data_IF_883448315736
#
_entry.id   IF_883448315736
#
_cell.length_a   1.000
_cell.length_b   1.000
_cell.length_c   1.000
_cell.angle_alpha   90.00
_cell.angle_beta   90.00
_cell.angle_gamma   90.00
#
_symmetry.space_group_name_H-M   'P 1'
#
loop_
_entity.id
_entity.type
_entity.pdbx_description
1 polymer ?
#
# COMPACT_ATOMS: atom_id res chain seq x y z
N UNK A 1 -34.86 -7.60 2.64
CA UNK A 1 -33.90 -7.00 0.83
C UNK A 1 -33.42 -5.93 0.85
N UNK A 2 -33.54 -4.51 1.20
CA UNK A 2 -32.58 -3.91 1.27
C UNK A 2 -31.82 -3.63 1.75
N UNK A 3 -31.62 -4.53 3.24
CA UNK A 3 -30.06 -3.94 4.04
C UNK A 3 -29.12 -5.38 3.35
N UNK A 4 -29.75 -6.38 2.54
CA UNK A 4 -28.65 -7.25 2.07
C UNK A 4 -28.15 -6.64 0.39
N UNK A 5 -29.21 -5.68 0.31
CA UNK A 5 -28.55 -5.05 -1.25
C UNK A 5 -27.28 -3.98 -0.47
N UNK A 6 -27.67 -3.19 0.40
CA UNK A 6 -26.92 -1.93 1.00
C UNK A 6 -25.22 -2.41 1.08
N UNK A 7 -25.05 -4.13 2.17
CA UNK A 7 -24.59 -4.51 2.43
C UNK A 7 -23.85 -4.75 0.91
N UNK A 8 -24.15 -5.63 0.37
CA UNK A 8 -23.37 -6.02 -1.12
C UNK A 8 -22.92 -5.22 -1.85
N UNK A 9 -23.64 -3.79 -2.06
CA UNK A 9 -23.50 -2.94 -2.49
C UNK A 9 -21.94 -1.77 -2.09
N UNK A 10 -21.79 -1.60 -1.00
CA UNK A 10 -20.97 -1.56 0.48
C UNK A 10 -19.51 -2.31 -0.17
N UNK A 11 -19.77 -3.55 -0.59
CA UNK A 11 -18.76 -4.39 -0.44
C UNK A 11 -17.83 -4.36 -1.79
N UNK A 12 -18.81 -4.21 -2.93
CA UNK A 12 -18.65 -3.83 -4.22
C UNK A 12 -17.54 -2.60 -4.31
N UNK A 13 -18.34 -1.67 -3.89
CA UNK A 13 -17.43 0.04 -3.76
C UNK A 13 -16.19 -0.33 -3.24
N UNK A 14 -15.98 -0.99 -2.01
CA UNK A 14 -15.05 -0.88 -1.28
C UNK A 14 -13.62 -1.96 -2.65
N UNK A 15 -14.33 -3.05 -2.82
CA UNK A 15 -13.65 -3.62 -3.77
C UNK A 15 -13.09 -2.83 -4.71
N UNK A 16 -13.87 -1.70 -5.58
CA UNK A 16 -13.51 -1.03 -6.51
C UNK A 16 -12.44 0.08 -6.29
N UNK A 17 -13.03 0.40 -5.14
CA UNK A 17 -11.81 2.11 -4.28
C UNK A 17 -10.57 0.81 -4.42
N UNK A 18 -10.49 -0.44 -3.86
CA UNK A 18 -8.96 -0.65 -4.02
C UNK A 18 -8.46 -1.24 -5.04
N UNK A 19 -9.42 -1.67 -5.83
CA UNK A 19 -8.56 -1.98 -7.43
C UNK A 19 -8.68 -0.45 -8.24
N UNK A 20 -9.09 0.06 -8.31
CA UNK A 20 -8.88 1.23 -8.83
C UNK A 20 -7.25 2.41 -8.46
N UNK A 21 -7.27 2.46 -6.81
CA UNK A 21 -5.99 2.86 -6.19
C UNK A 21 -4.65 1.63 -6.62
N UNK A 22 -4.88 0.14 -6.71
CA UNK A 22 -4.23 -0.25 -7.51
C UNK A 22 -3.08 0.68 -8.96
N UNK A 23 -4.59 0.42 -9.52
CA UNK A 23 -4.21 0.76 -11.04
C UNK A 23 -3.33 1.94 -11.04
N UNK A 24 -4.18 2.92 -10.39
CA UNK A 24 -3.87 4.37 -10.44
C UNK A 24 -1.87 4.62 -9.66
N UNK A 25 -1.81 3.66 -9.13
CA UNK A 25 -0.53 3.23 -8.15
C UNK A 25 0.30 2.68 -9.17
N UNK A 26 0.21 1.80 -9.44
CA UNK A 26 1.16 1.42 -11.13
C UNK A 26 1.25 1.93 -11.99
N UNK A 27 -0.32 2.90 -12.48
CA UNK A 27 0.56 3.57 -13.41
C UNK A 27 1.05 5.14 -12.82
N UNK A 28 1.18 5.41 -11.39
CA UNK A 28 1.66 6.50 -11.24
C UNK A 28 3.15 5.81 -11.41
N UNK A 29 3.51 5.01 -10.86
CA UNK A 29 4.87 4.30 -10.70
C UNK A 29 5.54 3.75 -11.78
N UNK A 30 4.70 3.64 -13.31
CA UNK A 30 5.30 3.35 -14.40
C UNK A 30 5.56 4.74 -15.09
N UNK A 31 4.84 5.75 -14.87
CA UNK A 31 5.16 7.16 -15.74
C UNK A 31 5.94 7.79 -15.39
N UNK A 32 6.09 7.66 -13.91
CA UNK A 32 7.25 8.31 -12.93
C UNK A 32 8.61 7.55 -13.31
N UNK A 33 8.94 6.55 -13.77
CA UNK A 33 10.44 5.29 -14.37
C UNK A 33 10.60 6.46 -15.43
N UNK A 34 9.73 6.94 -16.57
CA UNK A 34 10.36 7.55 -17.32
C UNK A 34 10.62 8.97 -16.89
N UNK A 35 10.81 9.43 -15.99
CA UNK A 35 11.45 10.59 -15.36
C UNK A 35 12.82 10.22 -14.55
N UNK A 36 13.31 9.22 -14.42
CA UNK A 36 14.18 9.00 -13.71
C UNK A 36 15.61 8.49 -15.09
N UNK A 37 16.65 9.47 -14.31
CA UNK A 37 18.12 9.66 -15.15
C UNK A 37 18.36 7.99 -14.14
N UNK A 38 18.89 7.03 -15.36
CA UNK A 38 19.22 5.64 -15.06
C UNK A 38 20.84 5.76 -14.94
N UNK A 39 21.29 6.86 -15.60
CA UNK A 39 22.86 6.84 -15.18
C UNK A 39 23.24 7.46 -14.26
N UNK A 40 22.29 8.55 -13.84
CA UNK A 40 22.33 9.22 -12.48
C UNK A 40 22.01 8.30 -11.34
N UNK A 41 21.47 7.90 -11.83
CA UNK A 41 20.69 6.76 -10.45
C UNK A 41 21.49 5.26 -9.99
N UNK A 42 22.10 4.88 -11.07
CA UNK A 42 23.01 3.40 -10.77
C UNK A 42 24.84 4.21 -10.12
N UNK A 43 24.83 5.51 -10.65
CA UNK A 43 25.87 6.16 -9.99
C UNK A 43 25.36 6.57 -8.22
N UNK A 44 24.20 6.56 -7.64
CA UNK A 44 24.43 6.80 -6.50
C UNK A 44 25.26 5.74 -5.81
N UNK A 45 26.22 6.73 -4.46
CA UNK A 45 26.54 5.57 -3.64
C UNK A 45 26.09 5.03 -2.33
N UNK A 46 25.81 3.48 -2.77
CA UNK A 46 24.63 3.07 -1.82
C UNK A 46 25.44 3.07 -0.24
N UNK A 47 25.48 4.11 0.36
CA UNK A 47 26.02 4.46 1.87
C UNK A 47 25.56 5.68 2.10
N UNK A 48 25.17 5.65 3.40
CA UNK A 48 24.44 7.00 4.23
C UNK A 48 24.62 8.39 3.83
N UNK A 49 26.01 8.59 3.47
CA UNK A 49 26.54 9.83 3.04
C UNK A 49 26.85 10.02 1.79
N UNK A 50 26.02 9.13 0.56
CA UNK A 50 25.44 9.06 -0.75
C UNK A 50 24.26 10.36 -0.84
N UNK A 51 23.78 10.34 0.52
CA UNK A 51 22.61 11.47 0.12
C UNK A 51 23.03 12.49 0.14
N UNK A 52 24.10 13.34 0.12
CA UNK A 52 24.95 14.09 -0.05
C UNK A 52 25.32 14.27 -1.76
N UNK A 53 25.40 13.28 -2.62
CA UNK A 53 26.14 13.24 -3.70
C UNK A 53 24.85 14.16 -4.51
N UNK A 54 25.80 14.24 -5.52
CA UNK A 54 24.83 15.36 -6.61
C UNK A 54 24.21 14.61 -8.21
N UNK A 55 24.09 12.95 -7.82
CA UNK A 55 23.55 12.02 -8.65
C UNK A 55 22.34 12.05 -7.56
N UNK A 56 22.33 11.43 -6.62
CA UNK A 56 21.40 11.54 -5.37
C UNK A 56 20.03 12.65 -5.32
N UNK A 57 20.84 14.22 -4.94
CA UNK A 57 20.44 15.10 -5.43
C UNK A 57 19.36 15.50 -6.62
N UNK A 58 20.34 15.12 -7.23
CA UNK A 58 19.46 14.86 -9.21
C UNK A 58 18.40 14.08 -8.77
N UNK A 59 18.17 12.73 -8.47
CA UNK A 59 17.31 11.71 -8.40
C UNK A 59 16.27 12.16 -7.36
N UNK A 60 16.59 12.89 -6.62
CA UNK A 60 15.59 13.14 -5.44
C UNK A 60 14.35 14.34 -6.16
N UNK A 61 14.84 15.13 -6.75
CA UNK A 61 14.15 16.01 -6.94
C UNK A 61 13.32 15.68 -7.85
N UNK A 62 13.32 14.64 -8.76
CA UNK A 62 13.02 13.52 -9.69
C UNK A 62 11.79 13.44 -9.21
N UNK A 63 12.11 12.26 -7.37
CA UNK A 63 10.79 11.79 -6.79
C UNK A 63 9.76 12.93 -6.13
N UNK A 64 10.62 13.89 -5.83
CA UNK A 64 9.82 15.41 -5.67
C UNK A 64 8.49 15.06 -6.72
N UNK A 65 8.85 15.56 -7.59
CA UNK A 65 7.72 15.93 -8.91
C UNK A 65 6.90 14.83 -9.43
N UNK A 66 7.32 13.47 -8.91
CA UNK A 66 6.20 12.57 -9.17
C UNK A 66 5.35 12.40 -7.89
N UNK A 67 6.36 12.61 -6.43
CA UNK A 67 5.34 13.35 -4.76
C UNK A 67 4.58 14.51 -5.18
N UNK A 68 4.22 15.56 -6.00
CA UNK A 68 4.16 16.43 -5.93
C UNK A 68 2.66 16.29 -7.44
N UNK A 69 3.14 15.57 -8.38
CA UNK A 69 1.94 14.99 -9.11
C UNK A 69 0.55 14.56 -8.84
N UNK A 70 0.64 14.26 -7.39
CA UNK A 70 -0.79 13.32 -6.98
C UNK A 70 -0.84 13.57 -5.60
N UNK A 71 -1.68 14.50 -4.54
CA UNK A 71 -1.74 14.83 -3.44
C UNK A 71 -2.46 13.62 -2.31
N UNK A 72 -2.36 12.61 -3.45
CA UNK A 72 -2.70 10.88 -2.63
C UNK A 72 -1.42 10.18 -2.30
N UNK A 73 -0.24 10.92 -2.88
CA UNK A 73 0.89 10.06 -2.72
C UNK A 73 1.63 10.74 -1.65
N UNK A 74 2.16 9.81 -0.99
CA UNK A 74 2.96 9.93 0.51
C UNK A 74 3.91 9.35 0.63
N UNK A 75 4.74 8.84 0.14
CA UNK A 75 5.93 8.50 -0.51
C UNK A 75 6.54 7.90 -1.77
N UNK A 76 7.60 8.63 -1.88
CA UNK A 76 8.36 8.18 -2.89
C UNK A 76 9.71 8.01 -3.10
N UNK A 77 10.05 6.41 -3.25
CA UNK A 77 11.17 5.88 -3.06
C UNK A 77 11.70 4.97 -4.33
N UNK A 78 13.37 5.19 -4.58
CA UNK A 78 13.83 3.95 -5.33
C UNK A 78 14.50 3.00 -4.47
N UNK A 79 14.15 1.24 -4.71
CA UNK A 79 15.13 0.66 -4.05
C UNK A 79 15.60 -0.40 -5.00
N UNK A 80 16.73 -0.90 -4.96
CA UNK A 80 17.53 -1.97 -5.72
C UNK A 80 17.72 -3.49 -4.96
N UNK A 81 17.82 -4.59 -5.57
CA UNK A 81 18.34 -5.87 -4.46
C UNK A 81 19.55 -5.44 -3.57
N UNK A 82 19.54 -5.92 -2.11
CA UNK A 82 20.55 -5.69 -1.88
C UNK A 82 21.45 -7.37 -1.76
N UNK A 83 22.64 -7.52 -0.96
CA UNK A 83 23.53 -8.59 -1.27
C UNK A 83 23.10 -9.47 -0.23
N UNK A 84 21.62 -9.64 0.48
CA UNK A 84 21.16 -10.65 1.47
C UNK A 84 19.84 -10.85 1.01
N UNK A 85 19.46 -12.03 0.33
CA UNK A 85 18.19 -12.28 -0.24
C UNK A 85 17.04 -12.57 0.38
N UNK A 86 16.11 -11.49 -0.45
CA UNK A 86 14.74 -10.80 0.47
C UNK A 86 14.48 -9.36 0.74
N UNK A 87 16.04 -9.39 0.50
CA UNK A 87 15.86 -7.44 1.59
C UNK A 87 16.97 -6.61 0.08
N UNK A 88 15.73 -5.79 0.09
CA UNK A 88 15.63 -4.15 -0.77
C UNK A 88 16.91 -3.58 -0.10
N UNK A 89 17.12 -2.41 -0.53
CA UNK A 89 18.17 -1.43 0.02
C UNK A 89 17.57 0.01 -0.80
N UNK A 90 17.89 1.01 -0.07
CA UNK A 90 17.68 2.44 -0.45
C UNK A 90 18.63 3.10 -1.63
N UNK A 91 18.16 3.20 -2.87
CA UNK A 91 18.95 4.14 -3.68
C UNK A 91 18.69 5.75 -3.26
N UNK A 92 16.93 6.03 -3.34
CA UNK A 92 16.92 7.44 -3.16
C UNK A 92 15.54 7.79 -2.13
N UNK A 93 15.19 8.54 -1.71
CA UNK A 93 13.97 9.34 -0.97
C UNK A 93 13.48 9.75 -1.25
N UNK A 94 12.43 10.55 -1.16
CA UNK A 94 11.82 11.78 -1.61
C UNK A 94 11.76 12.29 0.17
N UNK A 95 11.64 11.76 0.99
CA UNK A 95 11.45 11.82 2.45
C UNK A 95 12.50 10.98 3.32
N UNK A 96 13.89 11.27 3.53
CA UNK A 96 14.77 9.90 3.85
C UNK A 96 14.61 9.73 5.02
N UNK A 97 14.19 11.45 5.95
CA UNK A 97 14.37 11.02 7.38
C UNK A 97 12.85 11.90 7.85
N UNK A 98 12.48 10.88 8.53
CA UNK A 98 10.80 10.77 8.82
C UNK A 98 10.65 12.33 9.45
N UNK A 99 9.94 13.46 10.12
CA UNK A 99 9.69 14.40 10.69
C UNK A 99 10.36 13.92 12.39
N UNK A 100 9.54 12.42 12.81
CA UNK A 100 10.48 12.22 14.12
C UNK A 100 10.95 10.74 13.79
N UNK A 101 12.03 10.95 14.59
CA UNK A 101 12.89 9.57 14.68
C UNK A 101 12.60 9.13 15.59
N UNK A 102 12.34 7.84 15.52
CA UNK A 102 12.20 7.10 17.04
C UNK A 102 13.04 6.17 16.76
N UNK A 103 13.29 5.00 17.71
CA UNK A 103 13.85 3.64 17.65
C UNK A 103 12.90 3.02 16.39
N UNK A 104 11.94 3.16 16.07
CA UNK A 104 11.31 2.60 15.77
C UNK A 104 10.53 3.43 14.29
N UNK A 105 11.14 4.36 13.74
CA UNK A 105 10.64 4.74 12.43
C UNK A 105 12.08 4.98 11.72
N UNK A 106 13.10 3.89 11.31
CA UNK A 106 14.14 3.87 10.68
C UNK A 106 14.39 5.11 9.31
N UNK A 107 15.44 5.47 8.94
CA UNK A 107 15.84 6.29 8.04
C UNK A 107 15.65 5.38 6.88
N UNK A 108 15.44 6.08 5.77
CA UNK A 108 15.46 5.21 4.48
C UNK A 108 16.79 5.95 2.95
N UNK A 109 18.02 6.46 3.96
CA UNK A 109 19.03 6.51 3.54
C UNK A 109 19.81 5.68 2.22
N UNK A 110 20.46 6.13 1.47
CA UNK A 110 21.25 4.81 0.60
C UNK A 110 22.01 4.03 1.11
N UNK A 111 21.76 2.96 1.12
CA UNK A 111 22.03 1.47 1.51
C UNK A 111 21.33 1.07 2.48
N UNK A 112 20.48 1.86 3.42
CA UNK A 112 19.37 1.49 4.64
C UNK A 112 18.67 -0.11 3.59
N UNK A 113 18.82 -1.28 4.87
CA UNK A 113 18.09 -2.24 4.10
C UNK A 113 16.68 -2.42 4.56
N UNK A 114 15.63 -2.84 3.56
CA UNK A 114 14.42 -2.52 4.01
C UNK A 114 14.26 -4.68 3.71
N UNK A 115 13.34 -5.05 4.38
CA UNK A 115 12.91 -6.43 4.40
C UNK A 115 11.40 -6.52 3.80
N UNK A 116 12.05 -7.63 2.12
CA UNK A 116 10.97 -7.60 1.53
C UNK A 116 10.36 -8.76 1.43
N UNK A 117 10.48 -9.89 2.29
CA UNK A 117 10.39 -11.43 2.26
C UNK A 117 8.80 -11.44 2.07
N UNK A 118 7.93 -10.84 2.73
CA UNK A 118 6.91 -10.62 3.02
C UNK A 118 6.02 -9.92 2.16
N UNK A 119 6.60 -9.06 1.11
CA UNK A 119 6.04 -8.16 0.00
C UNK A 119 6.21 -8.90 -1.61
N UNK A 120 5.29 -9.96 -1.48
CA UNK A 120 5.32 -10.45 -3.06
C UNK A 120 5.42 -9.30 -4.29
N UNK A 121 4.50 -8.05 -4.32
CA UNK A 121 4.30 -6.82 -5.06
C UNK A 121 5.90 -5.94 -5.37
N UNK A 122 6.62 -6.30 -4.33
CA UNK A 122 8.05 -5.95 -4.42
C UNK A 122 8.78 -6.53 -5.65
N UNK A 123 8.43 -8.40 -5.19
CA UNK A 123 9.24 -8.80 -5.75
C UNK A 123 9.19 -8.94 -7.08
N UNK A 124 8.09 -9.28 -7.89
CA UNK A 124 7.18 -8.94 -8.69
C UNK A 124 7.58 -7.77 -9.90
N UNK A 125 7.94 -6.61 -8.94
CA UNK A 125 8.03 -5.51 -9.66
C UNK A 125 9.10 -5.62 -10.87
N UNK A 126 10.30 -6.22 -10.33
CA UNK A 126 10.92 -6.65 -11.53
C UNK A 126 10.80 -7.23 -12.94
N UNK A 127 9.84 -7.93 -12.97
CA UNK A 127 9.03 -8.58 -13.61
C UNK A 127 8.26 -7.44 -15.08
N UNK A 128 7.27 -6.56 -14.24
CA UNK A 128 6.61 -5.45 -14.73
C UNK A 128 5.97 -4.70 -13.70
N UNK A 129 5.41 -3.79 -14.04
CA UNK A 129 3.88 -2.63 -13.08
C UNK A 129 3.32 -4.00 -12.34
N UNK A 130 3.49 -3.39 -10.66
CA UNK A 130 2.88 -4.28 -9.58
C UNK A 130 2.34 -3.40 -8.92
N UNK A 131 1.18 -4.10 -7.56
CA UNK A 131 0.89 -3.15 -6.44
C UNK A 131 0.05 -4.09 -5.31
N UNK A 132 0.24 -3.80 -4.28
CA UNK A 132 0.14 -4.47 -3.16
C UNK A 132 -1.53 -5.07 -2.99
N UNK A 133 -1.60 -6.09 -2.81
CA UNK A 133 -2.82 -6.44 -2.60
C UNK A 133 -3.48 -6.32 -1.17
N UNK A 134 -2.84 -6.01 -0.67
CA UNK A 134 -3.06 -5.63 1.17
C UNK A 134 -2.84 -4.70 1.52
N UNK A 135 -3.71 -3.69 1.68
CA UNK A 135 -2.62 -2.54 2.85
C UNK A 135 -1.97 -3.06 4.02
N UNK A 136 -0.50 -2.48 3.97
CA UNK A 136 0.79 -3.00 4.75
C UNK A 136 0.71 -1.92 5.45
N UNK A 137 1.34 -2.89 6.79
CA UNK A 137 1.18 -1.68 8.43
C UNK A 137 2.62 -2.32 8.74
N UNK A 138 3.80 -0.78 8.47
CA UNK A 138 5.16 -0.89 8.70
C UNK A 138 5.54 0.12 10.15
N UNK A 139 6.18 0.02 10.01
CA UNK A 139 7.31 1.35 11.20
C UNK A 139 6.85 2.77 10.50
N UNK A 140 6.40 3.06 8.65
CA UNK A 140 6.19 4.27 8.60
C UNK A 140 4.81 4.73 8.83
N UNK A 141 3.94 3.39 8.78
CA UNK A 141 2.57 3.68 8.83
C UNK A 141 1.89 2.57 7.97
N UNK A 142 0.35 3.37 7.78
CA UNK A 142 -0.21 2.11 6.84
C UNK A 142 -0.56 2.92 5.18
N UNK A 143 -0.23 1.74 4.31
CA UNK A 143 0.23 2.10 3.14
C UNK A 143 -0.66 1.16 1.77
N UNK A 144 -0.59 1.54 0.62
CA UNK A 144 -0.72 0.31 -0.06
C UNK A 144 0.17 1.07 -1.25
N UNK A 145 0.83 0.80 -1.72
CA UNK A 145 2.15 0.59 -2.27
C UNK A 145 1.92 0.02 -3.83
N UNK A 146 2.62 0.91 -5.26
CA UNK A 146 2.57 0.40 -6.43
C UNK A 146 3.90 0.52 -6.66
N UNK A 147 4.63 -0.46 -7.79
CA UNK A 147 5.80 -0.28 -8.32
C UNK A 147 6.13 -0.84 -9.28
N UNK A 148 7.18 -0.17 -10.42
CA UNK A 148 7.04 -0.49 -11.25
C UNK A 148 8.81 -0.43 -11.86
N UNK A 149 9.58 -1.55 -12.55
CA UNK A 149 10.82 -1.38 -12.42
C UNK A 149 11.75 -0.11 -13.46
N UNK A 150 12.37 -0.07 -13.14
CA UNK A 150 13.64 0.76 -13.54
C UNK A 150 14.24 0.08 -14.45
N UNK A 151 15.14 -0.27 -15.67
CA UNK A 151 15.39 -0.68 -16.49
C UNK A 151 16.78 0.38 -17.03
N UNK A 152 17.94 -0.72 -17.07
CA UNK A 152 18.98 0.56 -17.89
C UNK A 152 18.84 0.01 -19.76
N UNK A 153 19.86 0.43 -19.85
CA UNK A 153 20.42 0.82 -21.63
C UNK A 153 19.57 0.04 -22.20
N UNK A 154 20.22 -1.32 -21.72
CA UNK A 154 19.66 -2.91 -21.91
C UNK A 154 18.74 -4.01 -21.76
N UNK A 155 17.98 -3.07 -21.22
CA UNK A 155 16.32 -3.22 -20.82
C UNK A 155 16.08 -4.36 -19.52
N UNK A 156 17.52 -4.48 -18.83
CA UNK A 156 17.34 -5.27 -17.72
C UNK A 156 17.16 -4.61 -16.54
N UNK A 157 16.08 -4.82 -15.68
CA UNK A 157 15.81 -4.43 -14.50
C UNK A 157 16.41 -4.17 -13.40
N UNK A 158 16.92 -3.20 -12.73
CA UNK A 158 18.23 -2.72 -12.01
C UNK A 158 17.99 -2.35 -11.02
N UNK A 159 16.47 -1.54 -10.57
CA UNK A 159 15.68 -1.28 -9.23
C UNK A 159 14.50 -0.83 -9.51
N UNK A 160 13.60 -0.51 -8.64
CA UNK A 160 12.18 -0.24 -8.64
C UNK A 160 11.90 1.01 -8.48
N UNK A 161 10.68 1.41 -8.70
CA UNK A 161 10.35 3.02 -8.13
C UNK A 161 9.39 2.44 -7.40
N UNK A 162 9.01 2.21 -6.30
CA UNK A 162 7.60 2.49 -5.57
C UNK A 162 7.09 3.82 -5.32
N UNK A 163 5.83 3.55 -5.19
CA UNK A 163 4.97 4.84 -4.51
C UNK A 163 4.01 4.15 -3.58
N UNK A 164 3.57 5.31 -2.53
CA UNK A 164 2.44 5.05 -1.56
C UNK A 164 1.56 5.75 -1.29
N UNK A 165 0.42 5.49 -1.71
CA UNK A 165 -0.61 5.87 -1.20
C UNK A 165 -1.20 6.07 0.42
N UNK A 166 -1.46 6.49 1.06
CA UNK A 166 -1.74 6.68 2.49
C UNK A 166 -3.05 5.76 2.70
N UNK A 167 -2.79 4.60 3.31
CA UNK A 167 -4.12 3.74 3.60
C UNK A 167 -4.80 3.86 4.34
N UNK A 168 -4.85 4.92 5.67
CA UNK A 168 -5.86 5.35 6.64
C UNK A 168 -7.23 5.03 5.65
N UNK A 169 -7.24 6.17 5.13
CA UNK A 169 -8.66 6.51 3.72
C UNK A 169 -9.29 5.26 3.71
N UNK A 170 -8.27 4.29 3.01
CA UNK A 170 -9.05 3.05 2.29
C UNK A 170 -9.30 2.17 3.72
N UNK A 171 -8.51 2.06 4.56
CA UNK A 171 -8.93 1.28 6.24
C UNK A 171 -10.00 1.50 7.16
N UNK A 172 -10.49 3.31 6.74
CA UNK A 172 -11.61 4.06 7.35
C UNK A 172 -12.94 3.25 6.33
N UNK A 173 -12.80 3.29 5.16
CA UNK A 173 -14.00 2.66 4.64
C UNK A 173 -14.16 0.87 4.61
N UNK A 174 -13.15 0.28 5.48
CA UNK A 174 -12.41 -1.25 5.04
C UNK A 174 -13.53 -0.84 6.87
N UNK A 175 -13.33 -0.21 7.79
CA UNK A 175 -14.15 -0.41 8.96
C UNK A 175 -15.58 0.29 8.56
N UNK A 176 -15.90 1.14 8.26
CA UNK A 176 -17.37 1.34 7.90
C UNK A 176 -18.08 0.38 6.87
N UNK A 177 -17.24 -0.22 5.97
CA UNK A 177 -17.92 -1.33 5.23
C UNK A 177 -18.78 -2.65 6.02
N UNK A 178 -17.45 -2.84 7.27
CA UNK A 178 -17.56 -3.96 8.43
C UNK A 178 -18.85 -3.59 9.63
N UNK A 179 -18.91 -2.49 9.70
CA UNK A 179 -19.87 -1.75 10.44
C UNK A 179 -21.47 -1.99 10.20
N UNK A 180 -21.10 -1.44 8.68
CA UNK A 180 -22.68 -1.79 8.03
C UNK A 180 -22.90 -2.90 7.68
N UNK A 181 -22.05 -4.27 7.12
CA UNK A 181 -22.40 -5.50 7.38
C UNK A 181 -22.70 -5.87 8.67
N UNK A 182 -22.22 -5.63 9.82
CA UNK A 182 -22.59 -5.98 11.14
C UNK A 182 -24.28 -5.89 11.75
N UNK A 183 -24.42 -4.36 11.29
CA UNK A 183 -25.50 -3.78 11.39
C UNK A 183 -26.68 -4.72 10.68
N UNK A 184 -26.42 -4.62 9.25
CA UNK A 184 -27.57 -5.84 8.68
C UNK A 184 -27.57 -7.27 8.74
N UNK A 185 -26.62 -7.59 9.55
CA UNK A 185 -26.86 -9.18 9.72
C UNK A 185 -27.60 -9.34 11.34
N UNK A 186 -27.26 -8.44 12.20
CA UNK A 186 -28.42 -8.49 13.67
C UNK A 186 -29.76 -7.68 12.79
N UNK A 187 -29.72 -6.46 11.98
CA UNK A 187 -31.18 -6.50 11.68
C UNK A 187 -31.88 -7.45 10.65
N UNK A 188 -31.68 -8.63 10.53
CA UNK A 188 -31.74 -9.57 9.48
C UNK A 188 -32.23 -10.63 10.73
N UNK A 189 -31.37 -11.26 11.64
CA UNK A 189 -31.49 -12.11 12.73
C UNK A 189 -32.80 -11.52 13.45
N UNK A 190 -32.91 -10.61 13.77
CA UNK A 190 -34.50 -9.55 14.62
C UNK A 190 -35.19 -9.36 13.67
N UNK A 191 -35.15 -9.55 12.15
CA UNK A 191 -36.46 -9.48 11.55
C UNK A 191 -36.85 -11.11 11.40
N UNK A 192 -35.60 -12.53 11.41
CA UNK A 192 -36.23 -13.62 11.27
C UNK A 192 -37.03 -13.98 12.46
N UNK A 193 -36.24 -13.35 14.13
CA UNK A 193 -36.76 -14.04 15.06
C UNK A 193 -38.31 -13.28 15.16
N UNK A 194 -38.79 -12.49 14.53
CA UNK A 194 -39.76 -12.11 14.56
C UNK A 194 -41.02 -12.46 13.90
N UNK A 195 -40.84 -13.05 12.91
CA UNK A 195 -41.61 -13.95 12.30
C UNK A 195 -41.70 -15.83 12.56
N UNK A 196 -40.72 -16.13 14.00
CA UNK A 196 -40.87 -17.45 14.47
C UNK A 196 -42.34 -17.07 14.89
N UNK A 197 -43.57 -18.11 14.97
CA UNK A 197 -44.68 -18.16 15.60
C UNK A 197 -44.82 -18.26 16.84
N UNK A 198 -45.51 -17.10 17.51
CA UNK A 198 -45.57 -17.31 18.69
C UNK A 198 -45.56 -18.60 19.76
N UNK A 199 -46.46 -19.73 19.07
CA UNK A 199 -46.23 -21.26 19.37
C UNK A 199 -45.14 -21.97 19.95
N UNK A 200 -43.97 -21.36 19.14
CA UNK A 200 -42.15 -21.49 19.30
C UNK A 200 -41.49 -21.36 20.51
N UNK A 201 -42.39 -19.76 20.95
CA UNK A 201 -41.93 -19.32 22.15
C UNK A 201 -42.30 -19.68 23.63
N UNK A 202 -43.49 -20.04 23.53
CA UNK A 202 -44.31 -21.04 24.74
C UNK A 202 -43.48 -22.31 24.81
N UNK A 203 -42.84 -23.24 23.96
CA UNK A 203 -42.39 -24.73 24.01
C UNK A 203 -40.93 -24.05 24.60
N UNK A 204 -40.32 -23.02 24.00
CA UNK A 204 -38.97 -22.32 24.78
C UNK A 204 -38.75 -22.06 26.52
N UNK A 205 -40.02 -21.51 26.78
CA UNK A 205 -40.63 -21.11 28.36
C UNK A 205 -41.08 -21.70 28.64
N UNK A 206 -41.43 -22.88 28.69
CA UNK A 206 -42.11 -24.01 29.56
C UNK A 206 -40.87 -25.32 29.68
N UNK A 207 -39.51 -24.95 28.88
CA UNK A 207 -38.51 -25.77 29.63
C UNK A 207 -38.11 -25.30 31.22
N UNK A 208 -38.77 -24.37 31.72
CA UNK A 208 -38.76 -24.02 33.20
C UNK A 208 -39.29 -24.26 34.25
N UNK A 209 -39.75 -25.74 33.81
CA UNK A 209 -40.88 -26.11 35.37
C UNK A 209 -40.27 -27.64 35.58
#
# INVERSE_FOLDING_TARGET
MVMLGNFIFSQYRLRNAFSQAREQLMLIASSGVLLIDVEALLSVPLVQSGEGSPEYQQISRQLEKIKQSNSSIKYVYIMTPSDEPGFMQYVVDADPVPEIITAHCPTSLPGDKYDARNLPAVMSAFDGPSADKNINHDVWGVFISGYAPIRDNEGKPVAILGVDFDGIFIQDMQKKARKSGIAALLTGFLFLVSFLPLKSWRLLAGLKS
#
